data_IF_776848710283
#
_entry.id   IF_776848710283
#
_cell.length_a   1.000
_cell.length_b   1.000
_cell.length_c   1.000
_cell.angle_alpha   90.00
_cell.angle_beta   90.00
_cell.angle_gamma   90.00
#
_symmetry.space_group_name_H-M   'P 1'
#
loop_
_entity.id
_entity.type
_entity.pdbx_description
1 polymer ?
#
# COMPACT_ATOMS: atom_id res chain seq x y z
N UNK A 1 10.37 23.72 -23.67
CA UNK A 1 10.16 22.94 -22.80
C UNK A 1 10.45 21.61 -22.86
N UNK A 2 11.14 21.17 -21.92
CA UNK A 2 11.42 19.72 -22.00
C UNK A 2 10.37 19.01 -20.59
N UNK A 3 9.79 18.26 -20.67
CA UNK A 3 8.82 18.01 -19.72
C UNK A 3 9.83 16.54 -18.84
N UNK A 4 10.19 16.55 -17.89
CA UNK A 4 10.84 15.81 -17.21
C UNK A 4 9.93 14.91 -16.56
N UNK A 5 9.74 13.93 -17.27
CA UNK A 5 8.33 12.86 -16.88
C UNK A 5 9.28 12.43 -15.03
N UNK A 6 8.79 12.65 -14.29
CA UNK A 6 9.25 12.45 -12.93
C UNK A 6 9.03 11.31 -12.36
N UNK A 7 10.11 10.54 -13.06
CA UNK A 7 9.96 9.04 -12.77
C UNK A 7 8.79 8.60 -11.00
N UNK A 8 8.37 7.41 -11.33
CA UNK A 8 7.08 7.07 -10.32
C UNK A 8 7.97 7.01 -9.03
N UNK A 9 7.60 7.87 -8.09
CA UNK A 9 7.77 8.04 -6.85
C UNK A 9 8.09 6.48 -6.35
N UNK A 10 9.26 5.57 -6.07
CA UNK A 10 9.41 4.55 -5.07
C UNK A 10 8.97 5.93 -3.74
N UNK A 11 8.35 5.18 -3.00
CA UNK A 11 8.46 5.79 -1.60
C UNK A 11 9.67 5.15 -0.92
N UNK A 12 10.88 5.80 -0.73
CA UNK A 12 11.77 5.10 -0.57
C UNK A 12 12.49 4.76 0.87
N UNK A 13 11.95 4.31 1.83
CA UNK A 13 12.17 4.07 3.20
C UNK A 13 13.81 3.92 3.12
N UNK A 14 14.60 4.80 3.13
CA UNK A 14 16.15 4.83 3.26
C UNK A 14 16.77 5.79 4.31
N UNK A 15 17.58 5.32 4.93
CA UNK A 15 18.14 5.42 5.98
C UNK A 15 16.95 5.56 7.37
N UNK A 16 16.84 4.31 7.80
CA UNK A 16 16.64 4.27 9.36
C UNK A 16 17.26 2.95 9.56
N UNK A 17 17.08 3.39 11.64
CA UNK A 17 17.46 2.53 12.52
C UNK A 17 16.91 1.18 12.14
N UNK A 18 17.17 0.08 11.90
CA UNK A 18 16.68 -1.26 11.67
C UNK A 18 15.21 -1.40 13.18
N UNK A 19 15.19 -0.90 14.10
CA UNK A 19 13.77 -0.91 14.64
C UNK A 19 12.75 0.17 14.09
N UNK A 20 13.28 1.09 13.48
CA UNK A 20 12.24 2.03 12.91
C UNK A 20 11.63 1.52 12.04
N UNK A 21 12.45 0.71 10.70
CA UNK A 21 12.20 0.39 9.62
C UNK A 21 10.74 -0.31 9.14
N UNK A 22 10.34 -1.43 10.06
CA UNK A 22 8.87 -2.12 9.51
C UNK A 22 7.88 -0.62 10.16
N UNK A 23 7.75 -0.29 11.44
CA UNK A 23 6.76 0.91 11.85
C UNK A 23 6.66 1.62 10.61
N UNK A 24 8.14 2.71 10.15
CA UNK A 24 7.82 3.39 9.79
C UNK A 24 7.23 3.03 7.70
N UNK A 25 7.52 1.58 7.07
CA UNK A 25 7.19 1.29 6.31
C UNK A 25 5.61 0.73 6.08
N UNK A 26 5.31 0.50 6.95
CA UNK A 26 3.87 0.47 7.02
C UNK A 26 2.94 1.80 7.16
N UNK A 27 3.53 3.14 7.82
CA UNK A 27 3.50 5.01 8.02
C UNK A 27 3.30 5.11 6.47
N UNK A 28 4.32 4.85 5.78
CA UNK A 28 4.02 5.08 3.97
C UNK A 28 3.23 4.03 3.32
N UNK A 29 2.71 2.95 3.91
CA UNK A 29 2.00 2.59 2.78
C UNK A 29 0.94 3.19 3.13
N UNK A 30 0.47 2.97 4.22
CA UNK A 30 -0.90 3.96 5.02
C UNK A 30 -0.44 5.58 3.96
N UNK A 31 0.06 6.23 3.95
CA UNK A 31 0.16 7.42 3.53
C UNK A 31 -0.02 7.40 1.72
N UNK A 32 0.44 6.29 1.25
CA UNK A 32 0.44 5.72 -0.30
C UNK A 32 -1.28 5.61 -0.52
N UNK A 33 -1.75 4.70 0.62
CA UNK A 33 -3.26 4.61 0.00
C UNK A 33 -3.92 5.84 0.39
N UNK A 34 -3.75 6.66 1.24
CA UNK A 34 -4.34 7.91 1.89
C UNK A 34 -4.41 8.46 0.17
N UNK A 35 -3.17 8.66 -0.07
CA UNK A 35 -3.33 9.61 -1.39
C UNK A 35 -3.42 8.92 -2.49
N UNK A 36 -3.70 7.82 -2.94
CA UNK A 36 -4.07 7.21 -4.28
C UNK A 36 -5.64 6.96 -4.02
N UNK A 37 -6.19 6.79 -3.01
CA UNK A 37 -7.67 6.25 -2.78
C UNK A 37 -8.07 7.80 -2.22
N UNK A 38 -8.08 8.79 -1.71
CA UNK A 38 -8.30 9.78 -0.76
C UNK A 38 -9.20 10.29 0.02
N UNK A 39 -8.72 9.05 0.63
CA UNK A 39 -9.32 8.72 2.28
C UNK A 39 -8.68 8.73 3.53
N UNK A 40 -9.16 9.36 4.77
CA UNK A 40 -8.63 9.39 5.72
C UNK A 40 -8.07 7.84 6.74
N UNK A 41 -9.61 7.26 6.25
CA UNK A 41 -9.63 5.88 7.30
C UNK A 41 -8.63 4.42 6.33
N UNK A 42 -7.88 4.10 6.51
CA UNK A 42 -7.10 3.07 6.22
C UNK A 42 -6.92 2.17 6.62
N UNK A 43 -6.97 1.34 6.50
CA UNK A 43 -7.18 -0.24 6.97
C UNK A 43 -6.05 -1.27 6.72
N UNK A 44 -4.83 -1.56 7.41
CA UNK A 44 -3.91 -2.40 6.99
C UNK A 44 -4.30 -4.05 6.94
N UNK A 45 -4.54 -4.68 6.16
CA UNK A 45 -4.75 -6.00 6.39
C UNK A 45 -3.53 -7.06 7.66
N UNK A 46 -3.71 -7.68 8.04
CA UNK A 46 -3.29 -8.45 9.21
C UNK A 46 -1.87 -9.37 8.37
N UNK A 47 -2.58 -9.92 7.28
CA UNK A 47 -1.30 -10.69 6.16
C UNK A 47 -0.27 -9.78 5.72
N UNK A 48 -1.03 -8.44 5.23
CA UNK A 48 0.32 -7.19 5.21
C UNK A 48 0.97 -7.22 6.48
N UNK A 49 0.58 -6.74 7.76
CA UNK A 49 1.42 -6.83 8.15
C UNK A 49 2.33 -7.39 8.79
N UNK A 50 1.64 -8.80 8.89
CA UNK A 50 3.28 -10.25 9.28
C UNK A 50 3.93 -10.43 8.27
N UNK A 51 3.36 -9.66 7.00
CA UNK A 51 5.04 -9.95 5.70
C UNK A 51 6.25 -8.35 6.42
N UNK A 52 5.56 -7.63 6.98
CA UNK A 52 6.58 -6.45 6.77
C UNK A 52 7.01 -7.04 8.18
N UNK A 53 6.46 -7.35 9.37
CA UNK A 53 7.58 -7.61 10.58
C UNK A 53 7.93 -9.06 10.02
N UNK A 54 7.86 -9.69 9.57
CA UNK A 54 8.20 -11.09 9.40
C UNK A 54 9.93 -11.42 9.81
N UNK A 55 10.59 -10.23 8.36
CA UNK A 55 12.06 -10.49 8.36
C UNK A 55 12.56 -8.77 8.29
N UNK A 56 11.74 -7.90 8.02
CA UNK A 56 11.71 -6.43 7.94
C UNK A 56 11.28 -6.15 6.57
N UNK A 57 10.81 -4.98 6.31
CA UNK A 57 10.01 -4.27 5.11
C UNK A 57 10.92 -5.41 4.05
N UNK A 58 10.20 -5.46 3.21
CA UNK A 58 10.75 -6.25 2.22
C UNK A 58 11.27 -5.05 1.07
N UNK A 59 12.13 -4.80 0.01
CA UNK A 59 12.68 -3.54 -0.71
C UNK A 59 11.06 -2.87 -1.95
N UNK A 60 10.49 -3.90 -1.86
CA UNK A 60 9.13 -4.01 -3.04
C UNK A 60 7.98 -4.46 -2.76
N UNK A 61 6.74 -4.02 -2.20
CA UNK A 61 5.54 -4.91 -1.76
C UNK A 61 4.52 -4.71 -2.67
N UNK A 62 4.26 -5.30 -3.03
CA UNK A 62 2.60 -5.66 -4.06
C UNK A 62 1.71 -5.60 -3.13
N UNK A 63 0.95 -4.30 -3.51
CA UNK A 63 -0.32 -3.98 -2.55
C UNK A 63 -1.77 -4.15 -3.39
N UNK A 64 -2.63 -4.71 -2.89
CA UNK A 64 -4.12 -4.22 -3.63
C UNK A 64 -4.83 -3.33 -2.84
N UNK A 65 -4.96 -1.96 -3.37
CA UNK A 65 -5.96 -1.34 -2.10
C UNK A 65 -7.68 -1.52 -2.69
N UNK A 66 -8.30 -1.71 -1.96
CA UNK A 66 -9.80 -1.82 -2.10
C UNK A 66 -10.76 -0.93 -0.92
N UNK A 67 -11.75 -0.52 -2.13
CA UNK A 67 -12.54 0.64 -1.49
C UNK A 67 -13.77 0.13 -0.78
N UNK A 68 -13.73 0.08 0.45
CA UNK A 68 -15.17 -0.87 1.27
C UNK A 68 -16.07 0.20 1.84
N UNK A 69 -17.61 0.20 1.79
CA UNK A 69 -18.22 1.09 2.18
C UNK A 69 -17.97 0.64 4.06
N UNK A 70 -18.02 1.58 4.78
CA UNK A 70 -18.13 1.48 6.16
C UNK A 70 -19.79 1.22 6.78
N UNK A 71 -19.84 0.19 7.90
CA UNK A 71 -21.22 -0.28 8.24
C UNK A 71 -21.24 0.26 9.66
N UNK A 72 -20.38 1.08 10.01
CA UNK A 72 -20.33 1.80 11.53
C UNK A 72 -21.03 3.21 11.32
N UNK A 73 -21.90 3.21 12.21
CA UNK A 73 -23.15 4.65 11.99
C UNK A 73 -22.49 5.48 12.63
N UNK A 74 -20.82 5.62 13.36
CA UNK A 74 -20.36 6.68 14.12
C UNK A 74 -19.02 6.87 13.07
N UNK A 75 -18.67 6.09 12.00
CA UNK A 75 -17.48 6.79 10.91
C UNK A 75 -17.86 8.43 10.34
N UNK A 76 -16.97 8.84 10.52
CA UNK A 76 -16.36 10.19 10.34
C UNK A 76 -16.39 9.77 8.36
N UNK A 77 -16.41 8.76 7.88
CA UNK A 77 -15.96 8.88 6.35
C UNK A 77 -17.00 7.44 6.27
N UNK A 78 -17.83 7.10 5.03
CA UNK A 78 -18.85 6.30 4.54
C UNK A 78 -17.50 5.40 4.05
N UNK A 79 -16.71 5.58 3.51
CA UNK A 79 -15.70 4.58 2.82
C UNK A 79 -14.36 4.56 3.61
N UNK A 80 -13.86 3.43 3.50
CA UNK A 80 -12.32 2.75 4.12
C UNK A 80 -12.05 2.51 3.10
N UNK A 81 -10.60 2.26 3.00
CA UNK A 81 -9.54 1.81 2.62
C UNK A 81 -9.09 0.44 3.00
N UNK A 82 -9.19 -0.54 2.35
CA UNK A 82 -8.38 -1.52 2.98
C UNK A 82 -7.35 -1.99 1.93
N UNK A 83 -6.20 -2.39 2.49
CA UNK A 83 -5.33 -2.40 1.79
C UNK A 83 -4.32 -3.82 2.30
N UNK A 84 -4.28 -4.81 1.09
CA UNK A 84 -4.05 -6.59 1.24
C UNK A 84 -3.16 -6.62 0.37
N UNK A 85 -2.36 -7.90 0.92
CA UNK A 85 -1.10 -8.23 -0.24
C UNK A 85 -1.73 -8.52 -1.46
N UNK A 86 -1.21 -8.14 -2.96
CA UNK A 86 -1.71 -8.76 -3.99
C UNK A 86 -0.48 -9.79 -4.02
N UNK A 87 -1.37 -10.88 -4.60
CA UNK A 87 -0.87 -11.92 -5.38
C UNK A 87 0.51 -11.57 -6.27
N UNK A 88 1.52 -11.97 -6.27
CA UNK A 88 2.82 -12.17 -6.78
C UNK A 88 3.12 -13.22 -7.98
N UNK A 89 2.71 -12.38 -9.29
CA UNK A 89 2.61 -13.56 -10.68
C UNK A 89 4.19 -14.28 -10.16
N UNK A 90 4.37 -15.60 -10.85
CA UNK A 90 5.41 -16.31 -10.90
C UNK A 90 6.83 -15.41 -11.89
N UNK A 91 6.26 -14.65 -12.62
CA UNK A 91 7.38 -13.72 -13.02
C UNK A 91 8.06 -12.77 -12.60
N UNK A 92 7.76 -12.45 -11.10
CA UNK A 92 8.39 -11.53 -10.39
C UNK A 92 7.79 -10.24 -9.91
N UNK A 93 8.57 -9.33 -9.42
CA UNK A 93 7.67 -8.11 -9.31
C UNK A 93 8.51 -6.68 -10.25
N UNK A 94 9.38 -6.92 -11.46
CA UNK A 94 10.09 -5.98 -12.26
C UNK A 94 8.55 -5.90 -13.23
N UNK A 95 8.51 -4.49 -13.81
CA UNK A 95 8.10 -4.41 -14.94
C UNK A 95 6.64 -4.17 -14.67
N UNK A 96 5.92 -4.97 -13.51
CA UNK A 96 4.45 -4.65 -13.53
C UNK A 96 4.18 -3.14 -13.12
N UNK A 97 3.05 -3.01 -13.55
CA UNK A 97 2.18 -1.86 -13.94
C UNK A 97 1.10 -1.81 -12.83
N UNK A 98 0.30 -0.67 -12.13
CA UNK A 98 -1.12 -0.48 -11.83
C UNK A 98 -1.83 -1.32 -12.60
N UNK A 99 -2.73 -2.31 -12.24
CA UNK A 99 -3.97 -2.88 -12.60
C UNK A 99 -4.86 -2.50 -11.90
N UNK A 100 -6.02 -2.27 -12.51
CA UNK A 100 -6.85 -2.21 -12.28
C UNK A 100 -8.07 -3.72 -11.76
N UNK A 101 -8.53 -3.87 -10.74
CA UNK A 101 -8.77 -5.43 -10.36
C UNK A 101 -10.92 -4.98 -10.26
N UNK A 102 -11.07 -5.40 -11.02
CA UNK A 102 -12.61 -5.75 -11.00
C UNK A 102 -13.09 -7.01 -10.16
N UNK A 103 -14.08 -6.65 -9.00
CA UNK A 103 -13.90 -7.48 -8.39
C UNK A 103 -15.04 -9.01 -8.51
N UNK A 104 -15.53 -8.95 -10.11
CA UNK A 104 -16.11 -9.84 -10.37
C UNK A 104 -14.98 -11.04 -10.98
N UNK A 105 -13.84 -11.00 -10.45
CA UNK A 105 -12.98 -12.48 -10.75
C UNK A 105 -12.16 -12.63 -9.32
#
# INVERSE_FOLDING_TARGET
MSDKTKGRKEEVVTRDTFKKKAPKAIKEITKFAEKAMGRKDVRVDVKLNKQIWSRGPPRRIRVRVARKRNDDEDAKEEFFSLVTVAEIPAEGLSGLGTKVIDEED
#
